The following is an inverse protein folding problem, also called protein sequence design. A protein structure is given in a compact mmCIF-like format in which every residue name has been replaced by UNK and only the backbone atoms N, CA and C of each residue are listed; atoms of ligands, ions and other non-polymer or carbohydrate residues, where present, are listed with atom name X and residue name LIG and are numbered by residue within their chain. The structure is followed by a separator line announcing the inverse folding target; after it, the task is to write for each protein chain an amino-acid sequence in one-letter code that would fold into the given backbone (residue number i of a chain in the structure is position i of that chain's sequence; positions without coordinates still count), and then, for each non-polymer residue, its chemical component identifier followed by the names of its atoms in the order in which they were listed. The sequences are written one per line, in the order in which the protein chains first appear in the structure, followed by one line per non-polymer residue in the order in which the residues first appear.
data_IF_763490499316
#
_entry.id   IF_763490499316
#
_cell.length_a   1.000
_cell.length_b   1.000
_cell.length_c   1.000
_cell.angle_alpha   90.00
_cell.angle_beta   90.00
_cell.angle_gamma   90.00
#
_symmetry.space_group_name_H-M   'P 1'
#
loop_
_entity.id
_entity.type
_entity.pdbx_description
1 polymer ?
#
# COMPACT_ATOMS: atom_id res chain seq x y z
N UNK A 1 -17.29 11.00 23.13
CA UNK A 1 -16.93 9.70 23.93
C UNK A 1 -15.48 9.58 22.59
N UNK A 2 -14.51 10.02 22.86
CA UNK A 2 -13.83 10.12 21.12
C UNK A 2 -12.90 9.19 21.72
N UNK A 3 -12.81 8.23 20.91
CA UNK A 3 -11.45 7.08 21.58
C UNK A 3 -10.04 7.76 21.44
N UNK A 4 -9.26 7.01 22.21
CA UNK A 4 -7.65 7.77 22.09
C UNK A 4 -6.97 6.73 22.05
N UNK A 5 -6.26 7.59 20.25
CA UNK A 5 -5.63 6.93 19.36
C UNK A 5 -4.28 6.00 20.06
N UNK A 6 -3.93 6.53 21.15
CA UNK A 6 -2.94 5.61 21.53
C UNK A 6 -3.18 4.34 22.62
N UNK A 7 -4.09 4.26 22.15
CA UNK A 7 -5.38 3.23 23.00
C UNK A 7 -5.64 2.24 21.92
N UNK A 8 -5.49 2.56 20.48
CA UNK A 8 -6.29 1.80 19.48
C UNK A 8 -5.15 0.90 18.70
N UNK A 9 -3.80 2.04 18.52
CA UNK A 9 -2.74 1.61 17.78
C UNK A 9 -2.25 -0.57 18.52
N UNK A 10 -2.58 -0.55 19.49
CA UNK A 10 -1.56 -2.09 19.72
C UNK A 10 -2.89 -2.99 19.20
N UNK A 11 -3.85 -2.52 19.19
CA UNK A 11 -5.43 -3.27 18.80
C UNK A 11 -4.88 -3.58 17.16
N UNK A 12 -4.92 -2.82 16.73
CA UNK A 12 -4.47 -2.34 15.12
C UNK A 12 -3.46 -3.11 14.47
N UNK A 13 -2.32 -3.13 15.26
CA UNK A 13 -1.00 -3.45 15.08
C UNK A 13 -1.02 -5.31 15.60
N UNK A 14 -2.08 -5.67 16.63
CA UNK A 14 -2.32 -6.97 16.37
C UNK A 14 -3.09 -7.27 15.66
N UNK A 15 -4.12 -7.00 15.10
CA UNK A 15 -5.21 -7.04 14.31
C UNK A 15 -4.32 -7.59 12.52
N UNK A 16 -3.48 -6.42 12.46
CA UNK A 16 -2.69 -6.80 11.54
C UNK A 16 -2.00 -8.19 11.07
N UNK A 17 -1.03 -8.26 12.67
CA UNK A 17 -0.17 -9.93 12.65
C UNK A 17 -0.96 -10.86 12.43
N UNK A 18 -2.08 -11.00 13.02
CA UNK A 18 -3.46 -12.12 13.26
C UNK A 18 -3.85 -12.22 11.60
N UNK A 19 -4.33 -11.18 10.88
CA UNK A 19 -4.28 -11.62 9.96
C UNK A 19 -3.42 -12.09 8.51
N UNK A 20 -2.02 -11.52 8.86
CA UNK A 20 -1.11 -12.24 8.11
C UNK A 20 -0.42 -14.05 8.87
N UNK A 21 -0.85 -14.12 9.85
CA UNK A 21 -0.85 -15.50 10.78
C UNK A 21 -1.85 -16.31 10.43
N UNK A 22 -3.14 -15.72 9.87
CA UNK A 22 -4.42 -16.60 9.36
C UNK A 22 -3.93 -16.90 8.15
N UNK A 23 -3.30 -16.14 7.54
CA UNK A 23 -3.08 -16.15 6.30
C UNK A 23 -1.68 -17.05 5.90
N UNK A 24 -1.15 -16.93 6.42
CA UNK A 24 -0.18 -17.85 6.86
C UNK A 24 -0.31 -19.94 6.86
N UNK A 25 -1.00 -19.83 7.34
CA UNK A 25 -1.76 -20.99 8.16
C UNK A 25 -3.27 -21.58 7.26
N UNK A 26 -3.62 -20.78 6.82
CA UNK A 26 -5.11 -21.53 6.40
C UNK A 26 -4.65 -21.88 4.31
N UNK A 27 -5.51 -22.70 4.20
CA UNK A 27 -5.53 -23.08 3.11
C UNK A 27 -6.00 -23.18 1.74
N UNK A 28 -7.75 -22.55 2.00
CA UNK A 28 -8.63 -21.78 1.10
C UNK A 28 -8.63 -20.31 1.29
N UNK A 29 -9.19 -20.01 0.39
CA UNK A 29 -9.63 -18.18 0.52
C UNK A 29 -8.24 -17.45 -0.09
N UNK A 30 -7.36 -17.82 -0.80
CA UNK A 30 -6.06 -17.38 -0.77
C UNK A 30 -6.04 -15.99 -0.74
N UNK A 31 -7.03 -15.80 -1.82
CA UNK A 31 -7.38 -14.07 -2.16
C UNK A 31 -7.71 -12.89 -1.56
N UNK A 32 -8.86 -13.72 -0.71
CA UNK A 32 -9.46 -12.73 0.45
C UNK A 32 -8.29 -12.46 1.68
N UNK A 33 -8.01 -13.85 2.10
CA UNK A 33 -6.64 -13.76 2.82
C UNK A 33 -5.87 -12.76 2.54
N UNK A 34 -5.09 -12.57 1.62
CA UNK A 34 -4.07 -11.46 1.60
C UNK A 34 -4.63 -10.19 1.79
N UNK A 35 -6.08 -9.96 0.84
CA UNK A 35 -6.52 -8.56 1.02
C UNK A 35 -6.55 -7.87 2.19
N UNK A 36 -7.12 -9.12 3.43
CA UNK A 36 -7.73 -8.66 4.19
C UNK A 36 -6.68 -8.23 4.98
N UNK A 37 -5.24 -9.00 5.18
CA UNK A 37 -4.43 -8.44 5.98
C UNK A 37 -3.69 -7.34 5.44
N UNK A 38 -3.89 -6.94 4.18
CA UNK A 38 -3.43 -6.05 3.44
C UNK A 38 -4.37 -4.54 4.38
N UNK A 39 -5.34 -5.15 4.35
CA UNK A 39 -6.47 -4.09 4.59
C UNK A 39 -5.97 -3.60 6.05
N UNK A 40 -6.23 -4.87 6.87
CA UNK A 40 -5.89 -4.27 8.51
C UNK A 40 -4.25 -3.83 8.70
N UNK A 41 -3.08 -4.20 7.56
CA UNK A 41 -1.86 -3.35 7.70
C UNK A 41 -1.87 -2.13 7.49
N UNK A 42 -3.17 -1.53 6.50
CA UNK A 42 -2.94 -0.14 6.40
C UNK A 42 -4.17 0.52 7.06
N UNK A 43 -4.98 -0.05 7.61
CA UNK A 43 -5.58 0.70 8.84
C UNK A 43 -4.37 1.25 9.76
N UNK A 44 -3.61 0.17 10.16
CA UNK A 44 -2.39 0.65 10.88
C UNK A 44 -1.59 1.63 10.27
N UNK A 45 -1.27 1.85 9.13
CA UNK A 45 -0.78 2.78 8.66
C UNK A 45 -1.17 4.30 8.44
N UNK A 46 -2.34 4.46 8.59
CA UNK A 46 -3.40 5.13 8.57
C UNK A 46 -3.31 5.98 9.74
N UNK A 47 -3.22 5.06 10.68
CA UNK A 47 -3.84 5.77 12.41
C UNK A 47 -1.76 5.38 13.09
N UNK A 48 -0.62 5.87 11.72
CA UNK A 48 0.63 5.83 12.39
C UNK A 48 1.46 6.87 11.62
N UNK A 49 2.12 7.60 12.55
CA UNK A 49 3.06 8.78 12.12
C UNK A 49 4.13 7.80 11.82
N UNK A 50 5.46 8.37 10.87
CA UNK A 50 6.73 7.72 10.58
C UNK A 50 7.23 7.54 12.20
N UNK A 51 7.02 8.47 13.14
CA UNK A 51 7.93 8.34 14.49
C UNK A 51 7.43 7.45 15.13
N UNK A 52 6.12 6.75 14.93
CA UNK A 52 5.43 5.59 15.57
C UNK A 52 5.55 4.35 15.32
N UNK A 53 5.70 4.44 13.52
CA UNK A 53 6.30 3.44 13.18
C UNK A 53 8.42 2.93 13.38
N UNK A 54 8.67 3.99 13.85
CA UNK A 54 10.59 3.85 14.14
C UNK A 54 10.46 3.69 15.33
N UNK A 55 9.45 3.41 16.34
CA UNK A 55 9.62 3.39 17.40
C UNK A 55 10.15 1.97 18.06
N UNK A 56 10.08 1.66 19.23
CA UNK A 56 11.01 0.08 19.44
C UNK A 56 9.39 -0.69 19.27
N UNK A 57 8.77 -0.45 19.41
CA UNK A 57 7.19 -0.87 19.16
C UNK A 57 7.06 -1.38 17.75
N UNK A 58 6.94 -0.41 17.21
CA UNK A 58 7.07 -0.08 15.52
C UNK A 58 8.00 -0.92 15.08
N UNK A 59 9.18 -1.15 15.59
CA UNK A 59 10.32 -1.83 14.92
C UNK A 59 9.97 -3.56 15.34
N UNK A 60 9.54 -3.76 16.47
CA UNK A 60 9.18 -5.38 16.81
C UNK A 60 8.26 -5.18 16.23
N UNK A 61 7.20 -4.87 15.62
CA UNK A 61 6.29 -5.17 14.81
C UNK A 61 6.05 -5.61 13.77
N UNK A 62 7.25 -4.68 12.76
CA UNK A 62 7.61 -4.76 11.45
C UNK A 62 8.47 -6.27 11.60
N UNK A 63 9.26 -6.48 12.87
CA UNK A 63 9.85 -7.91 12.89
C UNK A 63 9.20 -9.25 12.60
N UNK A 64 8.07 -9.19 13.65
CA UNK A 64 7.13 -9.59 13.86
C UNK A 64 6.30 -9.97 12.27
N UNK A 65 5.84 -9.02 11.26
CA UNK A 65 5.70 -9.13 10.30
C UNK A 65 6.40 -9.47 9.32
N UNK A 66 7.52 -9.59 9.34
CA UNK A 66 8.66 -10.08 8.34
C UNK A 66 9.20 -11.41 8.69
N UNK A 67 8.65 -12.07 9.53
CA UNK A 67 8.59 -13.64 9.92
C UNK A 67 7.01 -13.78 9.27
N UNK A 68 6.16 -12.93 9.60
CA UNK A 68 5.15 -13.56 9.06
C UNK A 68 4.96 -13.79 7.21
N UNK A 69 5.24 -13.08 6.91
CA UNK A 69 5.48 -12.58 5.29
C UNK A 69 6.46 -13.74 4.64
N UNK A 70 7.62 -14.88 5.17
CA UNK A 70 8.21 -15.28 4.69
C UNK A 70 7.64 -16.97 5.22
N UNK A 71 6.43 -16.88 6.20
CA UNK A 71 6.19 -17.65 7.01
C UNK A 71 5.04 -18.66 5.60
N UNK A 72 4.62 -20.03 6.03
CA UNK A 72 4.01 -20.58 5.75
C UNK A 72 3.12 -20.73 4.03
N UNK A 73 2.25 -20.51 4.01
CA UNK A 73 1.74 -19.65 2.44
C UNK A 73 1.90 -18.60 1.79
N UNK A 74 2.24 -17.32 2.86
CA UNK A 74 2.33 -16.10 2.94
C UNK A 74 3.39 -15.91 1.20
N UNK A 75 4.03 -16.70 1.46
CA UNK A 75 5.58 -16.38 0.25
C UNK A 75 4.70 -16.45 -1.78
N UNK A 76 3.73 -17.88 -1.59
CA UNK A 76 3.26 -18.23 -2.52
C UNK A 76 1.89 -17.24 -2.54
N UNK A 77 1.21 -16.27 -1.74
CA UNK A 77 0.10 -15.54 -1.84
C UNK A 77 0.81 -14.21 -2.36
N UNK A 78 2.00 -13.71 -1.69
CA UNK A 78 1.99 -12.33 -1.84
C UNK A 78 2.94 -12.30 -3.52
N UNK A 79 3.60 -13.67 -4.11
CA UNK A 79 3.89 -13.73 -5.30
C UNK A 79 2.62 -13.57 -6.33
N UNK A 80 1.37 -14.32 -5.84
CA UNK A 80 0.02 -14.13 -6.62
C UNK A 80 -0.43 -13.00 -6.70
N UNK A 81 -0.15 -12.37 -5.65
CA UNK A 81 -0.87 -10.60 -5.11
C UNK A 81 0.07 -9.76 -6.73
N UNK A 82 1.82 -10.02 -6.39
CA UNK A 82 2.25 -9.39 -7.28
C UNK A 82 1.88 -9.53 -8.65
N UNK A 83 1.64 -10.95 -9.18
CA UNK A 83 1.37 -11.05 -10.28
C UNK A 83 -0.11 -10.86 -10.87
N UNK A 84 -1.06 -10.44 -9.73
CA UNK A 84 -2.56 -9.90 -9.79
C UNK A 84 -1.94 -8.73 -10.19
N UNK A 85 -1.23 -7.93 -9.81
CA UNK A 85 -1.27 -6.13 -9.35
C UNK A 85 0.23 -6.09 -11.42
N UNK A 86 0.54 -6.73 -11.72
CA UNK A 86 0.66 -6.89 -13.16
C UNK A 86 -0.36 -7.12 -14.01
N UNK A 87 -0.60 -8.10 -13.73
CA UNK A 87 -2.00 -8.40 -14.75
C UNK A 87 -3.07 -7.04 -14.94
N UNK A 88 -3.05 -6.57 -13.85
CA UNK A 88 -4.06 -5.26 -13.35
C UNK A 88 -3.19 -4.16 -14.36
N UNK A 89 -2.09 -3.80 -13.98
CA UNK A 89 -1.52 -3.11 -14.77
C UNK A 89 -1.48 -2.90 -16.46
N UNK A 90 -1.25 -4.22 -16.56
CA UNK A 90 -1.20 -4.31 -18.27
C UNK A 90 -2.29 -4.24 -18.78
N UNK A 91 -3.54 -4.41 -18.04
CA UNK A 91 -4.48 -4.62 -18.34
C UNK A 91 -5.59 -2.91 -18.13
N UNK A 92 -4.66 -1.63 -17.94
CA UNK A 92 -5.37 -0.66 -16.93
C UNK A 92 -5.68 0.33 -18.39
N UNK A 93 -5.43 -0.07 -19.55
CA UNK A 93 -6.12 1.12 -20.67
C UNK A 93 -7.65 0.98 -20.42
N UNK A 94 -8.56 0.78 -19.46
CA UNK A 94 -10.22 0.78 -19.11
C UNK A 94 -10.26 1.32 -18.00
N UNK A 95 -11.03 0.63 -16.59
CA UNK A 95 -11.47 1.29 -15.57
C UNK A 95 -10.18 0.75 -14.85
N UNK A 96 -9.28 -0.34 -15.57
CA UNK A 96 -8.55 -0.88 -14.57
C UNK A 96 -7.55 0.13 -13.91
N UNK A 97 -6.90 1.30 -14.49
CA UNK A 97 -6.14 2.02 -13.97
C UNK A 97 -5.70 2.37 -12.15
N UNK A 98 -6.98 2.89 -12.19
CA UNK A 98 -6.95 2.86 -10.39
C UNK A 98 -6.70 1.69 -9.82
N UNK A 99 -7.60 0.52 -9.95
CA UNK A 99 -6.92 -0.49 -9.26
C UNK A 99 -5.74 -1.13 -9.08
N UNK A 100 -4.88 -0.55 -10.88
CA UNK A 100 -3.87 -1.11 -10.48
C UNK A 100 -2.80 -0.15 -9.29
N UNK A 101 -2.91 1.38 -9.44
CA UNK A 101 -2.54 2.40 -8.92
C UNK A 101 -2.43 1.61 -7.36
N UNK A 102 -3.56 1.69 -7.00
CA UNK A 102 -3.97 0.98 -5.65
C UNK A 102 -3.20 0.03 -4.88
N UNK A 103 -3.22 -1.28 -6.11
CA UNK A 103 -2.38 -2.26 -5.82
C UNK A 103 -1.10 -2.11 -5.47
N UNK A 104 -0.49 -1.61 -6.51
CA UNK A 104 0.70 -0.63 -6.62
C UNK A 104 1.38 -0.05 -5.18
N UNK A 105 0.19 0.92 -4.94
CA UNK A 105 0.50 1.65 -3.50
C UNK A 105 0.87 0.66 -2.70
N UNK A 106 -0.19 -0.15 -2.02
CA UNK A 106 0.33 -1.05 -1.12
C UNK A 106 1.23 -2.27 -1.20
N UNK A 107 2.23 -2.37 -2.22
CA UNK A 107 3.06 -3.01 -2.34
C UNK A 107 4.13 -2.48 -1.76
N UNK A 108 3.99 -0.59 -2.25
CA UNK A 108 5.02 0.00 -2.02
C UNK A 108 5.26 0.72 -0.88
N UNK A 109 3.68 0.78 -0.67
CA UNK A 109 3.64 0.73 1.60
C UNK A 109 4.36 -0.41 2.12
N UNK A 110 4.15 -1.22 2.60
CA UNK A 110 4.18 -2.60 2.44
C UNK A 110 6.29 -2.69 2.82
N UNK A 111 6.88 -2.31 1.70
CA UNK A 111 7.75 -2.24 1.78
C UNK A 111 8.45 -0.89 2.30
N UNK A 112 8.64 -0.12 2.13
CA UNK A 112 8.99 1.53 2.59
C UNK A 112 8.86 1.99 4.24
N UNK A 113 7.57 1.37 4.59
CA UNK A 113 6.97 1.84 6.06
C UNK A 113 7.11 0.88 6.60
N UNK A 114 7.39 -0.86 6.59
CA UNK A 114 7.40 -1.85 7.09
C UNK A 114 8.34 -2.76 7.29
N UNK A 115 8.60 -3.29 6.13
CA UNK A 115 9.44 -4.42 5.82
C UNK A 115 10.18 -4.35 4.54
N UNK A 116 11.56 -4.28 4.51
CA UNK A 116 12.35 -4.18 3.03
C UNK A 116 11.97 -5.16 1.65
N UNK A 117 11.76 -4.83 1.04
CA UNK A 117 11.08 -5.72 0.05
C UNK A 117 12.21 -7.13 -0.13
N UNK A 118 13.80 -7.00 0.02
CA UNK A 118 14.00 -8.19 -0.22
C UNK A 118 14.19 -8.95 1.17
N UNK A 119 13.49 -8.51 2.33
CA UNK A 119 13.28 -9.66 3.11
C UNK A 119 12.04 -10.35 2.90
N UNK A 120 11.31 -10.34 1.87
CA UNK A 120 9.83 -10.99 1.62
C UNK A 120 9.20 -11.68 0.64
N UNK A 121 10.08 -10.88 -0.67
CA UNK A 121 9.80 -11.32 -2.30
C UNK A 121 10.80 -11.90 -2.65
N UNK A 122 10.24 -12.99 -3.40
CA UNK A 122 11.37 -13.69 -4.27
C UNK A 122 11.78 -12.98 -5.35
N UNK A 123 13.23 -13.40 -5.32
CA UNK A 123 13.63 -12.39 -7.28
C UNK A 123 13.23 -12.41 -8.06
N UNK A 124 11.91 -13.30 -8.33
CA UNK A 124 11.24 -13.25 -9.98
C UNK A 124 9.97 -12.45 -9.40
N UNK A 125 9.71 -11.77 -8.06
CA UNK A 125 8.35 -11.27 -7.88
C UNK A 125 8.74 -9.19 -8.27
N UNK A 126 10.34 -9.51 -7.20
CA UNK A 126 11.07 -8.44 -7.56
C UNK A 126 11.10 -7.52 -8.98
N UNK A 127 11.21 -8.43 -9.57
CA UNK A 127 11.63 -8.50 -11.11
C UNK A 127 10.38 -7.64 -11.58
N UNK A 128 9.20 -8.37 -11.26
CA UNK A 128 7.84 -8.22 -11.86
C UNK A 128 7.18 -6.93 -11.14
N UNK A 129 8.17 -6.39 -9.89
CA UNK A 129 7.49 -4.70 -9.52
C UNK A 129 8.35 -4.01 -10.43
N UNK A 130 9.08 -4.29 -11.27
CA UNK A 130 9.67 -3.31 -12.20
C UNK A 130 8.54 -3.08 -13.41
N UNK A 131 8.13 -4.53 -14.21
CA UNK A 131 7.44 -4.48 -14.70
C UNK A 131 5.95 -3.95 -14.45
N UNK A 132 5.75 -3.58 -13.56
CA UNK A 132 4.43 -3.41 -13.15
C UNK A 132 4.21 -1.57 -13.07
N UNK A 133 5.45 -1.16 -12.72
CA UNK A 133 5.60 -0.06 -13.15
C UNK A 133 6.04 0.49 -14.58
N UNK A 134 6.47 -0.38 -15.60
CA UNK A 134 6.76 -0.27 -16.61
C UNK A 134 5.27 -0.34 -17.40
N UNK A 135 4.57 -1.28 -17.15
CA UNK A 135 2.88 -1.45 -17.74
C UNK A 135 2.55 -0.09 -17.22
N UNK A 136 2.54 0.23 -15.73
CA UNK A 136 1.86 1.31 -15.64
C UNK A 136 2.06 2.97 -16.04
N UNK A 137 3.29 3.08 -16.94
CA UNK A 137 3.91 4.07 -17.21
C UNK A 137 3.57 4.27 -19.04
N UNK A 138 3.22 2.98 -19.68
CA UNK A 138 2.49 2.64 -21.02
C UNK A 138 1.57 3.06 -20.98
N UNK A 139 0.65 2.44 -19.78
CA UNK A 139 -1.04 2.70 -20.37
C UNK A 139 -1.04 4.36 -19.59
N UNK A 140 -0.24 4.77 -18.90
CA UNK A 140 -0.93 6.42 -18.51
C UNK A 140 -1.24 7.00 -19.25
N UNK A 141 -0.86 6.85 -20.36
CA UNK A 141 -1.09 7.24 -21.75
C UNK A 141 -2.43 7.84 -21.94
N UNK A 142 -2.94 6.75 -22.04
CA UNK A 142 -4.61 5.87 -22.47
C UNK A 142 -5.61 6.58 -21.13
N UNK A 143 -4.98 6.60 -19.65
CA UNK A 143 -5.41 6.52 -18.79
C UNK A 143 -6.18 8.05 -18.95
N UNK A 144 -7.54 8.00 -18.47
CA UNK A 144 -7.80 9.63 -17.81
C UNK A 144 -7.09 10.26 -16.32
N UNK A 145 -6.95 11.32 -16.00
CA UNK A 145 -6.09 12.03 -14.99
C UNK A 145 -7.17 11.84 -13.81
N UNK A 146 -6.76 11.31 -12.76
CA UNK A 146 -6.71 11.06 -11.54
C UNK A 146 -7.67 12.54 -11.05
N UNK A 147 -8.86 12.51 -10.54
CA UNK A 147 -9.27 13.90 -9.77
C UNK A 147 -9.03 13.42 -8.32
N UNK A 148 -8.59 14.82 -7.51
CA UNK A 148 -8.70 14.87 -5.88
C UNK A 148 -9.11 13.93 -5.47
N UNK A 149 -10.08 13.44 -5.56
CA UNK A 149 -11.28 12.54 -5.02
C UNK A 149 -11.08 11.06 -5.08
N UNK A 150 -10.40 11.21 -6.44
CA UNK A 150 -9.94 9.53 -6.57
C UNK A 150 -8.73 9.26 -6.30
N UNK A 151 -7.51 10.10 -6.09
CA UNK A 151 -6.45 9.88 -5.40
C UNK A 151 -6.63 9.72 -3.93
N UNK A 152 -5.88 8.45 -2.92
CA UNK A 152 -6.54 8.03 -1.57
C UNK A 152 -4.87 9.39 -0.87
N UNK A 153 -6.08 10.17 0.18
CA UNK A 153 -5.12 10.90 0.92
C UNK A 153 -3.81 10.33 1.56
N UNK A 154 -3.87 9.09 1.42
CA UNK A 154 -2.92 8.76 2.29
C UNK A 154 -1.39 8.23 1.22
N UNK A 155 -1.68 8.34 0.01
CA UNK A 155 -0.72 7.83 -1.06
C UNK A 155 0.38 8.91 -1.06
N UNK A 156 1.60 8.47 -1.00
CA UNK A 156 2.74 9.54 -0.85
C UNK A 156 2.91 9.81 -2.52
N UNK A 157 3.28 11.68 -2.20
CA UNK A 157 3.60 11.74 -3.54
C UNK A 157 4.85 11.04 -4.17
N UNK A 158 5.37 10.37 -4.00
CA UNK A 158 6.46 9.53 -4.52
C UNK A 158 6.08 8.26 -4.98
N UNK A 159 4.62 7.54 -5.08
CA UNK A 159 3.81 6.94 -5.98
C UNK A 159 3.54 7.83 -7.08
N UNK A 160 3.82 7.67 -7.89
CA UNK A 160 4.23 8.85 -9.53
C UNK A 160 2.97 8.30 -10.07
N UNK A 161 2.98 6.98 -10.41
CA UNK A 161 1.98 6.30 -11.20
C UNK A 161 0.28 6.95 -10.84
N UNK A 162 -0.20 7.78 -9.70
CA UNK A 162 -1.56 8.16 -9.53
C UNK A 162 -1.42 9.48 -10.25
N UNK A 163 -0.30 10.37 -10.56
CA UNK A 163 -0.58 11.48 -11.48
C UNK A 163 0.25 11.83 -12.62
N UNK A 164 0.58 10.29 -13.12
CA UNK A 164 1.49 10.20 -14.47
C UNK A 164 0.69 10.89 -15.88
N UNK A 165 -0.90 10.11 -15.59
CA UNK A 165 -1.53 10.33 -16.34
C UNK A 165 -1.61 12.00 -16.70
N UNK A 166 -1.98 12.75 -15.77
CA UNK A 166 -2.21 13.84 -15.84
C UNK A 166 -0.62 14.91 -16.30
N UNK A 167 0.64 14.59 -15.87
CA UNK A 167 1.83 15.05 -15.91
C UNK A 167 2.07 14.36 -17.34
N UNK A 168 1.41 13.79 -18.26
CA UNK A 168 1.64 13.31 -19.76
C UNK A 168 0.51 13.79 -20.73
N UNK A 169 -0.17 14.89 -20.05
CA UNK A 169 -1.11 15.64 -20.74
C UNK A 169 -0.45 17.39 -20.57
N UNK A 170 0.70 17.46 -19.85
CA UNK A 170 0.88 18.64 -19.35
C UNK A 170 -0.08 19.46 -18.34
N UNK A 171 -0.96 18.48 -17.76
CA UNK A 171 -2.02 18.89 -16.54
C UNK A 171 -0.79 18.59 -15.54
N UNK A 172 -0.53 19.83 -14.34
CA UNK A 172 0.30 19.97 -13.27
C UNK A 172 -0.87 19.29 -12.56
N UNK A 173 -0.14 17.78 -11.56
CA UNK A 173 -0.64 17.40 -10.52
C UNK A 173 -1.66 18.54 -10.22
N UNK A 174 -2.91 18.70 -9.20
CA UNK A 174 -3.10 19.60 -8.45
C UNK A 174 -2.45 19.97 -7.30
N UNK A 175 -1.64 20.57 -7.03
CA UNK A 175 -1.11 21.10 -5.69
C UNK A 175 -1.96 20.89 -4.54
N UNK A 176 -1.46 19.68 -3.83
CA UNK A 176 -2.49 19.40 -2.32
C UNK A 176 -2.30 21.08 -1.98
N UNK A 177 -3.65 21.56 -2.02
CA UNK A 177 -3.90 22.99 -0.69
C UNK A 177 -3.76 22.28 0.14
N UNK A 178 -2.32 22.40 1.41
CA UNK A 178 -2.21 22.03 2.52
C UNK A 178 -3.41 23.08 3.14
N UNK A 179 -4.12 22.17 3.64
CA UNK A 179 -4.74 22.77 4.64
C UNK A 179 -3.90 23.34 5.70
N UNK A 180 -4.07 24.74 5.72
CA UNK A 180 -2.49 25.27 6.65
C UNK A 180 -2.51 24.78 7.74
N UNK A 181 -1.59 25.36 9.34
CA UNK A 181 -1.77 25.03 10.27
C UNK A 181 -3.09 25.42 11.22
N UNK A 182 -3.76 24.52 11.85
CA UNK A 182 -5.01 24.34 12.40
C UNK A 182 -5.03 26.20 13.46
N UNK A 183 -4.11 26.93 13.14
CA UNK A 183 -3.69 28.09 14.43
C UNK A 183 -5.06 29.38 13.35
N UNK A 184 -5.35 29.08 12.63
CA UNK A 184 -6.27 30.31 11.62
C UNK A 184 -7.79 29.78 11.77
N UNK A 185 -7.80 29.40 13.31
CA UNK A 185 -9.30 29.59 13.86
C UNK A 185 -9.55 30.16 15.40
N UNK A 186 -8.44 31.38 15.57
CA UNK A 186 -8.79 32.35 16.65
C UNK A 186 -8.38 33.52 16.39
N UNK A 187 -9.45 34.54 15.42
CA UNK A 187 -9.46 35.85 15.65
C UNK A 187 -11.05 35.98 15.58
#
# INVERSE_FOLDING_TARGET
MGADPDRELPVLARRALDAFAESAVRRRDRDSLVETAFAALFDLYRATTPAQRDSPGGRRFASELAELLVSGNNPARLGLYVVRSQTAAENGRHEGYRPACWRRSMLQLLAEEFVPWRQFLRPEDLETIVRIDEALAEVAAEAGPASAEEVPAWVPETHWWWWEPARLRGEYAPERRDSGPLDAVAD
#
